data_IF_115607618418
#
_entry.id   IF_115607618418
#
_cell.length_a   1.000
_cell.length_b   1.000
_cell.length_c   1.000
_cell.angle_alpha   90.00
_cell.angle_beta   90.00
_cell.angle_gamma   90.00
#
_symmetry.space_group_name_H-M   'P 1'
#
loop_
_entity.id
_entity.type
_entity.pdbx_description
1 polymer ?
#
# COMPACT_ATOMS: atom_id res chain seq x y z
N UNK A 1 -3.26 -15.66 -1.50
CA UNK A 1 -2.56 -15.11 -3.03
C UNK A 1 -1.81 -13.84 -2.37
N UNK A 2 -0.96 -13.73 -3.70
CA UNK A 2 0.18 -12.47 -3.48
C UNK A 2 -0.77 -11.65 -4.04
N UNK A 3 -1.54 -10.89 -3.70
CA UNK A 3 -2.04 -9.22 -4.44
C UNK A 3 -1.01 -8.23 -4.50
N UNK A 4 -0.55 -7.92 -5.96
CA UNK A 4 0.31 -6.63 -5.90
C UNK A 4 -1.08 -6.00 -6.52
N UNK A 5 -0.61 -4.75 -5.58
CA UNK A 5 -1.01 -3.59 -5.52
C UNK A 5 -0.58 -2.82 -6.62
N UNK A 6 -2.11 -2.47 -7.28
CA UNK A 6 -1.40 -1.51 -8.40
C UNK A 6 -0.67 -0.57 -8.67
N UNK A 7 0.10 0.51 -7.19
CA UNK A 7 0.73 0.84 -7.18
C UNK A 7 2.23 0.23 -7.34
N UNK A 8 1.90 -0.81 -6.74
CA UNK A 8 3.82 -1.55 -6.64
C UNK A 8 3.90 -2.08 -8.42
N UNK A 9 3.12 -1.96 -9.09
CA UNK A 9 3.11 -2.03 -10.20
C UNK A 9 3.95 -1.37 -11.17
N UNK A 10 2.97 -0.01 -10.56
CA UNK A 10 3.63 1.23 -11.28
C UNK A 10 5.10 1.72 -10.69
N UNK A 11 5.46 1.42 -9.84
CA UNK A 11 6.82 1.42 -9.17
C UNK A 11 7.47 0.48 -9.59
N UNK A 12 7.17 -0.42 -9.82
CA UNK A 12 8.08 -1.49 -10.87
C UNK A 12 8.27 -1.03 -12.04
N UNK A 13 7.38 -0.30 -12.91
CA UNK A 13 7.45 0.00 -14.60
C UNK A 13 8.41 1.32 -14.54
N UNK A 14 8.42 2.07 -13.39
CA UNK A 14 9.34 3.18 -13.72
C UNK A 14 10.66 3.24 -13.16
N UNK A 15 10.98 2.28 -12.19
CA UNK A 15 12.07 1.55 -11.81
C UNK A 15 12.75 0.91 -13.53
N UNK A 16 12.11 0.06 -13.86
CA UNK A 16 12.25 -0.90 -14.89
C UNK A 16 12.96 0.26 -16.04
N UNK A 17 12.02 1.85 -16.63
CA UNK A 17 12.34 2.98 -17.49
C UNK A 17 13.65 3.49 -16.61
N UNK A 18 13.88 3.63 -15.45
CA UNK A 18 14.95 4.66 -15.17
C UNK A 18 16.15 3.80 -14.81
N UNK A 19 16.51 2.33 -14.70
CA UNK A 19 17.33 1.62 -13.70
C UNK A 19 18.76 1.36 -15.43
N UNK A 20 19.98 2.30 -14.75
CA UNK A 20 21.24 1.62 -15.92
C UNK A 20 21.69 0.44 -16.21
N UNK A 21 22.79 -0.06 -16.59
CA UNK A 21 23.04 -1.48 -16.40
C UNK A 21 24.09 -1.88 -15.12
N UNK A 22 24.06 -0.63 -14.14
CA UNK A 22 24.95 -1.00 -12.88
C UNK A 22 23.84 -0.95 -11.61
N UNK A 23 22.37 -0.90 -12.16
CA UNK A 23 21.58 -0.51 -11.41
C UNK A 23 21.38 0.60 -10.29
N UNK A 24 21.58 1.82 -10.91
CA UNK A 24 21.53 3.05 -10.73
C UNK A 24 19.99 4.12 -11.22
N UNK A 25 19.19 4.51 -10.39
CA UNK A 25 18.40 4.71 -10.81
C UNK A 25 18.54 6.14 -11.22
N UNK A 26 18.56 6.05 -12.52
CA UNK A 26 18.52 7.45 -13.32
C UNK A 26 17.13 8.22 -13.54
N UNK A 27 16.94 9.28 -12.62
CA UNK A 27 15.55 9.85 -12.78
C UNK A 27 15.82 11.41 -12.86
N UNK A 28 15.15 12.18 -14.00
CA UNK A 28 14.94 13.69 -13.56
C UNK A 28 13.98 13.85 -12.79
N UNK A 29 13.61 15.17 -12.66
CA UNK A 29 12.69 16.05 -11.86
C UNK A 29 11.42 15.63 -12.58
N UNK A 30 10.99 15.13 -13.49
CA UNK A 30 9.79 14.69 -13.91
C UNK A 30 9.01 13.42 -13.15
N UNK A 31 10.52 12.30 -13.25
CA UNK A 31 10.34 10.64 -12.55
C UNK A 31 10.54 11.10 -11.45
N UNK A 32 10.79 12.00 -11.03
CA UNK A 32 10.75 12.46 -9.48
C UNK A 32 9.69 12.19 -8.75
N UNK A 33 9.15 13.06 -9.62
CA UNK A 33 7.40 13.39 -8.64
C UNK A 33 6.66 12.16 -9.32
N UNK A 34 6.61 11.85 -10.58
CA UNK A 34 5.87 10.82 -9.94
C UNK A 34 5.80 9.07 -9.29
N UNK A 35 7.55 9.41 -8.93
CA UNK A 35 7.86 8.36 -8.12
C UNK A 35 7.26 8.58 -6.90
N UNK A 36 7.43 10.36 -6.28
CA UNK A 36 6.81 10.67 -4.91
C UNK A 36 5.22 10.48 -4.80
N UNK A 37 4.59 10.94 -6.32
CA UNK A 37 3.37 10.66 -5.93
C UNK A 37 3.01 9.13 -5.75
N UNK A 38 3.41 7.96 -6.06
CA UNK A 38 3.30 6.37 -6.12
C UNK A 38 3.86 6.49 -4.58
N UNK A 39 5.27 6.78 -4.11
CA UNK A 39 5.62 6.45 -2.53
C UNK A 39 4.37 7.24 -1.51
N UNK A 40 3.73 8.06 -1.76
CA UNK A 40 3.00 8.65 -1.17
C UNK A 40 1.19 7.52 -1.06
N UNK A 41 1.00 7.52 -2.12
CA UNK A 41 -0.30 6.42 -2.22
C UNK A 41 0.05 5.29 -1.64
N UNK A 42 1.75 4.81 -1.40
CA UNK A 42 2.07 3.32 -0.84
C UNK A 42 2.29 3.79 0.62
N UNK A 43 2.60 4.58 1.02
CA UNK A 43 2.44 5.22 2.48
C UNK A 43 1.21 5.13 2.73
N UNK A 44 0.33 5.78 2.25
CA UNK A 44 -1.32 6.32 3.15
C UNK A 44 -2.20 4.62 2.53
N UNK A 45 -2.10 3.85 1.93
CA UNK A 45 -2.50 2.62 1.87
C UNK A 45 -1.93 1.60 3.01
N UNK A 46 -0.55 1.77 3.47
CA UNK A 46 0.39 0.88 4.54
C UNK A 46 -0.02 1.21 5.46
N UNK A 47 -0.21 3.00 5.73
CA UNK A 47 -0.29 3.39 6.99
C UNK A 47 -1.65 3.04 7.36
N UNK A 48 -2.92 2.82 6.76
CA UNK A 48 -4.28 2.46 6.87
C UNK A 48 -4.41 1.26 7.35
N UNK A 49 -3.79 0.63 5.99
CA UNK A 49 -4.33 -0.75 6.57
C UNK A 49 -3.55 -1.57 7.85
N UNK A 50 -2.26 -0.73 7.89
CA UNK A 50 -1.85 -1.33 9.47
C UNK A 50 -2.43 -0.83 10.62
N UNK A 51 -2.64 0.25 10.83
CA UNK A 51 -3.65 1.06 11.84
C UNK A 51 -5.01 0.27 12.01
N UNK A 52 -5.67 -0.33 11.02
CA UNK A 52 -7.36 -0.95 10.69
C UNK A 52 -6.72 -2.38 11.52
N UNK A 53 -6.07 -3.49 11.16
CA UNK A 53 -4.90 -3.96 11.58
C UNK A 53 -5.05 -4.24 13.50
N UNK A 54 -4.39 -3.89 13.69
CA UNK A 54 -3.87 -2.97 14.99
C UNK A 54 -5.60 -2.48 16.01
N UNK A 55 -6.45 -1.97 15.19
CA UNK A 55 -7.74 -1.44 15.76
C UNK A 55 -8.66 -2.61 15.90
N UNK A 56 -8.26 -3.74 14.99
CA UNK A 56 -9.06 -4.59 15.08
C UNK A 56 -8.56 -5.89 16.27
N UNK A 57 -7.24 -6.37 16.28
CA UNK A 57 -6.81 -6.69 17.46
C UNK A 57 -7.01 -6.38 18.49
N UNK A 58 -7.11 -4.59 19.02
CA UNK A 58 -7.53 -4.29 20.09
C UNK A 58 -9.24 -4.58 20.07
N UNK A 59 -10.13 -4.35 19.38
CA UNK A 59 -11.41 -4.80 19.68
C UNK A 59 -11.61 -6.36 19.70
N UNK A 60 -11.32 -7.26 19.05
CA UNK A 60 -10.83 -8.23 19.48
C UNK A 60 -10.38 -8.75 20.86
N UNK A 61 -9.49 -8.26 21.73
CA UNK A 61 -9.02 -8.30 23.29
C UNK A 61 -9.52 -7.80 23.80
N UNK A 62 -10.88 -6.69 23.53
CA UNK A 62 -12.05 -6.04 24.16
C UNK A 62 -13.30 -6.86 24.05
N UNK A 63 -13.53 -8.21 23.25
CA UNK A 63 -14.36 -8.52 23.05
C UNK A 63 -15.92 -8.32 22.39
N UNK A 64 -15.20 -6.71 21.72
CA UNK A 64 -16.06 -5.95 20.99
C UNK A 64 -16.22 -6.66 19.76
N UNK A 65 -17.13 -7.43 19.37
CA UNK A 65 -17.11 -8.28 18.15
C UNK A 65 -17.88 -7.50 16.82
N UNK A 66 -18.94 -6.17 17.46
CA UNK A 66 -19.57 -5.61 16.21
C UNK A 66 -18.42 -4.60 15.90
N UNK A 67 -17.54 -3.60 16.90
CA UNK A 67 -16.28 -3.29 16.05
C UNK A 67 -15.74 -4.03 15.10
N UNK A 68 -15.09 -4.87 15.32
CA UNK A 68 -14.45 -5.72 15.40
C UNK A 68 -14.93 -6.49 13.78
N UNK A 69 -15.81 -6.71 13.33
CA UNK A 69 -16.73 -6.98 12.27
C UNK A 69 -17.05 -5.61 11.34
N UNK A 70 -16.97 -5.07 11.93
CA UNK A 70 -16.66 -3.51 10.98
C UNK A 70 -15.30 -3.05 10.62
N UNK A 71 -14.27 -3.56 11.34
CA UNK A 71 -13.05 -3.25 10.87
C UNK A 71 -12.43 -4.28 10.25
N UNK A 72 -13.51 -5.30 10.17
CA UNK A 72 -12.84 -6.54 9.29
C UNK A 72 -13.51 -5.99 7.79
N UNK A 73 -14.77 -5.73 7.41
CA UNK A 73 -15.41 -5.25 6.65
C UNK A 73 -14.52 -4.35 5.78
N UNK A 74 -14.23 -3.51 6.21
CA UNK A 74 -12.99 -2.11 6.12
C UNK A 74 -11.81 -2.65 5.84
N UNK A 75 -11.20 -3.78 6.12
CA UNK A 75 -9.94 -4.52 5.57
C UNK A 75 -10.17 -4.85 4.38
N UNK A 76 -11.10 -5.71 4.43
CA UNK A 76 -11.34 -6.52 2.73
C UNK A 76 -11.69 -5.34 1.75
N UNK A 77 -12.32 -4.37 2.09
CA UNK A 77 -12.93 -3.80 1.18
C UNK A 77 -11.15 -3.01 0.53
N UNK A 78 -10.30 -3.01 1.62
CA UNK A 78 -9.12 -2.03 1.20
C UNK A 78 -8.27 -2.94 0.55
N UNK A 79 -8.48 -4.05 1.01
CA UNK A 79 -7.81 -5.69 0.32
C UNK A 79 -8.38 -5.91 -1.16
N UNK A 80 -9.21 -5.60 -1.48
CA UNK A 80 -10.29 -5.46 -2.50
C UNK A 80 -9.92 -4.31 -3.63
N UNK A 81 -9.16 -3.67 -3.10
CA UNK A 81 -8.66 -2.53 -4.20
C UNK A 81 -7.84 -2.79 -4.56
N UNK A 82 -6.86 -3.96 -4.32
CA UNK A 82 -5.16 -4.26 -4.03
C UNK A 82 -5.19 -5.68 -5.40
N UNK A 83 -6.31 -5.93 -6.10
CA UNK A 83 -6.66 -6.83 -7.05
C UNK A 83 -6.13 -6.32 -8.52
#
# INVERSE_FOLDING_TARGET
MLAIHPIHRRLAEVVHMNLDQNGNLLIGNVELQMILKLLRENHDLVYKMDGLKELAFLAHEMCDMDWLMDLCAQIEALEAQMI
#
